data_IF_476936200231
#
_entry.id   IF_476936200231
#
_cell.length_a   1.000
_cell.length_b   1.000
_cell.length_c   1.000
_cell.angle_alpha   90.00
_cell.angle_beta   90.00
_cell.angle_gamma   90.00
#
_symmetry.space_group_name_H-M   'P 1'
#
loop_
_entity.id
_entity.type
_entity.pdbx_description
1 polymer ?
#
# COMPACT_ATOMS: atom_id res chain seq x y z
N UNK A 1 -37.44 -39.17 9.48
CA UNK A 1 -37.00 -37.62 10.42
C UNK A 1 -35.37 -37.99 10.25
N UNK A 2 -34.55 -37.57 9.11
CA UNK A 2 -33.29 -37.89 9.53
C UNK A 2 -32.33 -36.96 8.20
N UNK A 3 -32.63 -36.21 7.30
CA UNK A 3 -31.86 -35.94 6.18
C UNK A 3 -30.81 -34.44 6.93
N UNK A 4 -31.64 -34.34 8.15
CA UNK A 4 -31.11 -33.02 8.62
C UNK A 4 -29.76 -33.32 9.77
N UNK A 5 -29.83 -34.42 9.75
CA UNK A 5 -28.60 -35.19 10.65
C UNK A 5 -27.33 -35.67 9.86
N UNK A 6 -27.54 -35.95 8.86
CA UNK A 6 -26.42 -36.61 7.69
C UNK A 6 -26.10 -35.15 7.21
N UNK A 7 -26.96 -34.24 6.75
CA UNK A 7 -26.10 -32.56 6.28
C UNK A 7 -25.59 -31.93 7.40
N UNK A 8 -25.64 -32.04 8.38
CA UNK A 8 -24.90 -31.02 9.56
C UNK A 8 -23.69 -32.03 9.79
N UNK A 9 -23.36 -33.23 9.78
CA UNK A 9 -21.94 -33.98 9.37
C UNK A 9 -21.55 -33.83 9.05
N UNK A 10 -22.21 -34.02 7.48
CA UNK A 10 -20.91 -33.57 6.11
C UNK A 10 -20.51 -32.16 5.79
N UNK A 11 -21.19 -31.18 6.64
CA UNK A 11 -20.84 -30.00 6.80
C UNK A 11 -19.81 -29.55 8.11
N UNK A 12 -19.65 -30.27 8.55
CA UNK A 12 -18.82 -30.72 9.80
C UNK A 12 -17.31 -31.01 9.61
N UNK A 13 -17.78 -31.94 8.79
CA UNK A 13 -16.48 -32.97 8.00
C UNK A 13 -15.86 -32.07 7.20
N UNK A 14 -16.56 -30.90 6.11
CA UNK A 14 -16.23 -30.64 5.16
C UNK A 14 -15.27 -29.24 6.17
N UNK A 15 -15.68 -28.73 7.25
CA UNK A 15 -15.27 -27.81 8.02
C UNK A 15 -13.87 -27.91 8.51
N UNK A 16 -13.88 -28.97 9.19
CA UNK A 16 -12.25 -29.92 9.58
C UNK A 16 -11.23 -29.98 8.42
N UNK A 17 -11.83 -30.04 7.52
CA UNK A 17 -10.95 -30.71 6.17
C UNK A 17 -11.10 -29.42 5.88
N UNK A 18 -11.34 -28.31 5.54
CA UNK A 18 -11.28 -27.09 5.32
C UNK A 18 -9.86 -26.52 6.29
N UNK A 19 -10.27 -26.43 7.56
CA UNK A 19 -9.29 -26.25 8.41
C UNK A 19 -7.90 -26.87 8.73
N UNK A 20 -8.04 -28.09 8.09
CA UNK A 20 -6.70 -28.77 8.45
C UNK A 20 -6.22 -28.36 6.96
N UNK A 21 -6.65 -28.06 5.50
CA UNK A 21 -5.80 -27.49 4.24
C UNK A 21 -5.34 -26.32 4.50
N UNK A 22 -6.20 -25.27 5.45
CA UNK A 22 -5.66 -23.68 5.75
C UNK A 22 -4.67 -23.93 6.71
N UNK A 23 -4.73 -24.93 7.84
CA UNK A 23 -3.56 -25.11 8.61
C UNK A 23 -2.24 -25.18 7.81
N UNK A 24 -2.84 -26.42 7.03
CA UNK A 24 -1.04 -26.66 5.71
C UNK A 24 -0.61 -25.59 4.97
N UNK A 25 -1.85 -24.70 4.68
CA UNK A 25 -0.97 -23.35 3.75
C UNK A 25 -0.73 -22.74 4.40
N UNK A 26 -1.15 -22.58 5.80
CA UNK A 26 -0.06 -21.56 6.82
C UNK A 26 0.81 -21.98 7.24
N UNK A 27 0.90 -23.66 7.07
CA UNK A 27 2.54 -24.24 7.32
C UNK A 27 3.81 -24.12 6.15
N UNK A 28 3.10 -24.19 5.21
CA UNK A 28 3.93 -23.94 3.86
C UNK A 28 4.15 -22.55 3.59
N UNK A 29 3.08 -21.98 3.96
CA UNK A 29 3.41 -20.07 3.74
C UNK A 29 4.59 -19.52 4.40
N UNK A 30 4.43 -20.45 5.88
CA UNK A 30 5.51 -19.77 6.91
C UNK A 30 6.95 -20.21 6.91
N UNK A 31 6.87 -21.67 5.79
CA UNK A 31 8.40 -21.68 5.11
C UNK A 31 8.66 -21.29 4.13
N UNK A 32 8.08 -20.87 3.34
CA UNK A 32 8.42 -19.82 2.21
C UNK A 32 8.69 -18.37 2.60
N UNK A 33 7.71 -17.99 3.53
CA UNK A 33 7.89 -16.75 3.83
C UNK A 33 9.43 -16.54 4.96
N UNK A 34 9.85 -17.35 5.22
CA UNK A 34 10.89 -18.26 6.26
C UNK A 34 12.33 -17.81 5.27
N UNK A 35 12.19 -18.71 4.06
CA UNK A 35 13.25 -18.29 2.96
C UNK A 35 13.61 -17.72 2.06
N UNK A 36 12.58 -16.61 2.24
CA UNK A 36 12.74 -15.27 1.37
C UNK A 36 12.94 -14.26 2.42
N UNK A 37 12.89 -14.60 3.48
CA UNK A 37 13.04 -13.21 4.60
C UNK A 37 14.51 -13.64 5.37
N UNK A 38 15.09 -15.06 4.34
CA UNK A 38 16.48 -14.75 4.64
C UNK A 38 17.16 -14.44 3.95
N UNK A 39 16.84 -15.27 2.74
CA UNK A 39 17.36 -14.36 1.02
C UNK A 39 17.37 -12.58 1.39
N UNK A 40 16.29 -11.98 1.93
CA UNK A 40 15.89 -10.75 1.63
C UNK A 40 16.68 -10.18 2.51
N UNK A 41 17.00 -10.52 4.07
CA UNK A 41 18.09 -9.79 4.40
C UNK A 41 19.64 -10.26 4.02
N UNK A 42 19.94 -11.56 3.47
CA UNK A 42 21.01 -11.42 2.90
C UNK A 42 21.66 -10.48 1.88
N UNK A 43 20.63 -10.50 0.86
CA UNK A 43 20.87 -8.91 0.04
C UNK A 43 20.82 -7.79 0.39
N UNK A 44 19.70 -7.52 1.50
CA UNK A 44 19.72 -6.07 2.37
C UNK A 44 20.88 -6.04 2.73
N UNK A 45 21.78 -6.76 3.40
CA UNK A 45 22.95 -6.36 4.28
C UNK A 45 24.09 -6.03 2.83
N UNK A 46 24.22 -7.11 2.05
CA UNK A 46 24.91 -6.13 0.53
C UNK A 46 24.67 -4.94 0.08
N UNK A 47 23.21 -4.98 0.39
CA UNK A 47 22.90 -3.12 -0.54
C UNK A 47 23.25 -2.24 0.44
N UNK A 48 23.13 -2.43 1.70
CA UNK A 48 23.00 -1.64 3.32
C UNK A 48 24.93 -1.00 2.79
N UNK A 49 25.92 -2.18 2.49
CA UNK A 49 26.97 -2.22 2.11
C UNK A 49 27.49 -1.34 1.30
N UNK A 50 26.55 -1.50 -0.21
CA UNK A 50 27.38 -0.97 -1.34
C UNK A 50 26.51 0.77 -0.96
N UNK A 51 25.31 0.62 -0.50
CA UNK A 51 24.59 2.12 -0.37
C UNK A 51 25.76 3.06 0.48
N UNK A 52 26.74 2.14 1.33
CA UNK A 52 27.49 3.37 2.45
C UNK A 52 28.57 3.76 1.40
N UNK A 53 29.25 2.60 0.47
CA UNK A 53 30.23 3.07 -0.25
C UNK A 53 30.04 4.71 -1.43
N UNK A 54 28.23 4.13 -1.89
CA UNK A 54 28.10 5.32 -2.76
C UNK A 54 27.57 6.56 -2.01
N UNK A 55 27.55 6.87 -1.13
CA UNK A 55 26.19 7.58 -0.46
C UNK A 55 26.52 9.30 -0.64
N UNK A 56 27.63 9.43 -0.70
CA UNK A 56 28.10 10.67 -1.12
C UNK A 56 27.36 11.44 -2.61
N UNK A 57 27.47 11.01 -3.22
CA UNK A 57 27.10 11.95 -4.57
C UNK A 57 25.76 11.39 -4.98
N UNK A 58 25.24 10.08 -4.82
CA UNK A 58 23.91 9.77 -4.65
C UNK A 58 23.06 10.29 -3.63
N UNK A 59 23.21 10.81 -2.61
CA UNK A 59 22.32 11.83 -1.50
C UNK A 59 22.06 12.87 -1.96
N UNK A 60 22.93 13.53 -2.74
CA UNK A 60 22.83 15.24 -3.49
C UNK A 60 21.93 14.83 -4.46
N UNK A 61 21.95 14.04 -5.48
CA UNK A 61 20.72 14.26 -6.38
C UNK A 61 19.60 13.24 -5.65
N UNK A 62 19.50 12.66 -4.60
CA UNK A 62 18.58 12.29 -4.64
C UNK A 62 17.48 13.25 -3.64
N UNK A 63 18.29 13.96 -2.81
CA UNK A 63 17.44 15.32 -1.96
C UNK A 63 17.12 16.04 -3.06
N UNK A 64 17.61 16.51 -4.59
CA UNK A 64 17.14 17.24 -5.79
C UNK A 64 16.04 16.18 -5.94
N UNK A 65 15.97 15.45 -6.31
CA UNK A 65 14.83 14.55 -7.24
C UNK A 65 13.72 14.51 -6.17
N UNK A 66 14.01 14.32 -4.58
CA UNK A 66 12.84 14.25 -3.28
C UNK A 66 12.37 15.71 -3.28
N UNK A 67 12.79 16.79 -3.88
CA UNK A 67 11.99 18.12 -4.12
C UNK A 67 11.59 18.24 -5.29
N UNK A 68 12.45 17.84 -6.11
CA UNK A 68 11.55 17.66 -7.28
C UNK A 68 9.79 16.70 -7.71
N UNK A 69 9.98 15.77 -7.20
CA UNK A 69 9.25 15.14 -7.02
C UNK A 69 8.17 14.98 -5.43
N UNK A 70 8.62 15.94 -4.71
CA UNK A 70 7.31 16.37 -3.91
C UNK A 70 6.72 17.33 -4.43
N UNK A 71 7.28 18.63 -5.10
CA UNK A 71 6.67 19.33 -5.87
C UNK A 71 5.52 18.66 -7.00
N UNK A 72 6.01 17.68 -7.90
CA UNK A 72 5.31 16.82 -8.66
C UNK A 72 4.04 16.41 -8.33
N UNK A 73 4.29 15.48 -6.97
CA UNK A 73 3.45 14.79 -6.57
C UNK A 73 1.86 15.83 -5.38
N UNK A 74 2.67 17.16 -5.04
CA UNK A 74 1.69 17.92 -4.49
C UNK A 74 0.70 18.54 -5.55
N UNK A 75 1.36 18.35 -6.94
CA UNK A 75 0.64 19.50 -8.04
C UNK A 75 -0.43 17.94 -8.76
N UNK A 76 0.12 16.81 -8.90
CA UNK A 76 -0.30 15.31 -8.98
C UNK A 76 -1.91 15.67 -8.48
N UNK A 77 -1.46 15.59 -7.02
CA UNK A 77 -2.67 15.56 -5.85
C UNK A 77 -3.56 16.42 -6.16
N UNK A 78 -3.15 17.74 -6.19
CA UNK A 78 -4.20 18.98 -6.10
C UNK A 78 -5.16 18.81 -7.53
N UNK A 79 -4.49 18.68 -8.81
CA UNK A 79 -5.31 18.53 -9.87
C UNK A 79 -5.93 17.19 -9.89
N UNK A 80 -5.81 16.23 -9.59
CA UNK A 80 -6.66 14.81 -9.83
C UNK A 80 -7.60 15.38 -8.14
N UNK A 81 -7.44 16.29 -6.93
CA UNK A 81 -8.77 16.25 -5.96
C UNK A 81 -9.02 17.45 -6.92
N UNK A 82 -9.03 18.15 -7.42
CA UNK A 82 -9.66 19.00 -8.58
C UNK A 82 -10.79 18.27 -9.54
N UNK A 83 -10.11 17.57 -10.12
CA UNK A 83 -10.54 16.95 -11.26
C UNK A 83 -11.66 15.60 -10.04
N UNK A 84 -11.53 15.51 -9.11
CA UNK A 84 -12.34 14.16 -8.57
C UNK A 84 -13.80 15.17 -7.97
N UNK A 85 -13.76 16.54 -7.57
CA UNK A 85 -14.49 17.41 -6.93
C UNK A 85 -15.15 17.70 -8.25
N UNK A 86 -14.76 17.68 -9.40
CA UNK A 86 -15.61 18.79 -10.41
C UNK A 86 -16.61 17.58 -11.15
N UNK A 87 -15.83 16.56 -11.10
CA UNK A 87 -16.92 15.41 -11.35
C UNK A 87 -17.76 14.96 -10.64
N UNK A 88 -17.93 15.28 -9.10
CA UNK A 88 -18.86 14.68 -7.90
C UNK A 88 -20.28 14.89 -8.07
N UNK A 89 -20.45 15.86 -9.17
CA UNK A 89 -21.98 16.23 -9.47
C UNK A 89 -22.25 15.18 -10.24
N UNK A 90 -21.22 15.16 -11.39
CA UNK A 90 -22.04 13.78 -12.52
C UNK A 90 -22.04 12.68 -11.53
N UNK A 91 -21.31 12.14 -10.75
CA UNK A 91 -21.35 10.67 -9.78
C UNK A 91 -22.56 11.17 -9.42
N UNK A 92 -23.06 12.10 -8.43
CA UNK A 92 -24.38 12.35 -7.85
C UNK A 92 -25.52 11.64 -9.39
N UNK A 93 -25.22 12.49 -9.99
CA UNK A 93 -26.42 12.31 -10.70
C UNK A 93 -26.50 10.78 -11.51
N UNK A 94 -25.42 9.96 -11.81
CA UNK A 94 -25.32 8.42 -12.51
C UNK A 94 -25.22 7.59 -11.68
N UNK A 95 -24.81 7.67 -9.98
CA UNK A 95 -24.98 6.80 -9.41
C UNK A 95 -25.47 7.15 -7.82
N UNK A 96 -25.66 8.12 -7.75
CA UNK A 96 -26.74 8.18 -6.65
C UNK A 96 -25.60 9.59 -5.58
N UNK A 97 -26.48 10.36 -4.83
CA UNK A 97 -25.41 11.20 -3.77
C UNK A 97 -24.77 10.83 -2.89
N UNK A 98 -24.82 9.58 -2.48
CA UNK A 98 -23.98 8.76 -1.16
C UNK A 98 -22.47 8.71 -2.12
N UNK A 99 -22.39 8.39 -3.54
CA UNK A 99 -21.35 7.97 -3.95
C UNK A 99 -20.41 9.79 -4.62
N UNK A 100 -21.43 10.69 -4.94
CA UNK A 100 -20.27 11.83 -4.65
C UNK A 100 -20.16 12.58 -3.49
N UNK A 101 -20.70 12.21 -2.54
CA UNK A 101 -20.21 12.58 -1.26
C UNK A 101 -19.00 11.67 -0.58
N UNK A 102 -18.50 10.63 -1.06
CA UNK A 102 -17.37 10.04 -1.16
C UNK A 102 -16.02 10.39 -2.52
N UNK A 103 -16.76 10.83 -3.63
CA UNK A 103 -15.80 11.85 -4.16
C UNK A 103 -15.14 13.14 -3.46
N UNK A 104 -15.96 14.12 -3.10
CA UNK A 104 -16.18 15.14 -1.90
C UNK A 104 -15.32 14.78 -1.09
N UNK A 105 -15.09 13.96 -0.11
CA UNK A 105 -14.33 13.58 0.88
C UNK A 105 -13.19 12.73 0.19
N UNK A 106 -13.21 12.16 -0.89
CA UNK A 106 -11.43 12.06 -1.50
C UNK A 106 -10.82 13.13 -1.78
N UNK A 107 -11.79 14.00 -2.74
CA UNK A 107 -10.87 15.26 -2.91
C UNK A 107 -10.67 16.39 -2.05
N UNK A 108 -10.97 16.28 -0.94
CA UNK A 108 -10.59 17.12 0.22
C UNK A 108 -9.54 16.76 0.77
N UNK A 109 -9.45 15.09 0.78
CA UNK A 109 -7.99 14.39 1.19
C UNK A 109 -7.28 14.65 0.78
N UNK A 110 -7.25 14.45 -0.59
CA UNK A 110 -6.21 14.79 -1.82
C UNK A 110 -5.85 16.17 -1.53
N UNK A 111 -6.99 17.26 -1.69
CA UNK A 111 -6.26 18.61 -1.97
C UNK A 111 -5.48 19.22 -0.24
N UNK A 112 -6.24 18.43 1.23
CA UNK A 112 -4.94 18.32 2.63
C UNK A 112 -3.70 17.63 1.76
N UNK A 113 -3.53 16.49 1.25
CA UNK A 113 -2.28 15.81 1.13
C UNK A 113 -1.61 16.55 0.36
N UNK A 114 -1.79 17.17 -0.85
CA UNK A 114 -1.23 18.53 -1.40
C UNK A 114 -0.33 19.20 -0.69
N UNK A 115 -1.55 19.96 -0.04
CA UNK A 115 -1.28 21.26 0.89
C UNK A 115 -0.14 20.89 2.08
N UNK A 116 -0.43 19.53 2.68
CA UNK A 116 0.54 19.12 3.58
C UNK A 116 1.83 18.87 3.34
N UNK A 117 1.78 18.03 2.03
CA UNK A 117 3.34 17.86 1.43
C UNK A 117 3.78 18.86 1.01
N UNK A 118 2.93 19.85 0.39
CA UNK A 118 3.80 21.01 0.10
C UNK A 118 4.25 21.77 1.16
N UNK A 119 3.94 22.21 2.24
CA UNK A 119 3.92 22.95 3.45
C UNK A 119 5.41 22.09 4.44
N UNK A 120 5.81 21.82 4.23
CA UNK A 120 6.91 20.37 4.53
C UNK A 120 7.71 20.89 4.35
N UNK A 121 9.05 20.41 4.58
CA UNK A 121 10.24 20.20 3.73
C UNK A 121 10.49 18.21 3.57
N UNK A 122 11.66 18.00 2.94
CA UNK A 122 11.76 16.90 2.70
C UNK A 122 12.30 15.86 3.58
N UNK A 123 13.05 16.86 4.44
CA UNK A 123 13.45 16.37 5.83
C UNK A 123 12.35 15.81 6.81
N UNK A 124 11.68 17.26 7.04
CA UNK A 124 10.16 16.53 7.74
C UNK A 124 9.65 15.70 7.45
N UNK A 125 9.17 15.45 6.31
CA UNK A 125 8.47 14.54 5.92
C UNK A 125 9.22 12.69 5.87
N UNK A 126 10.61 12.84 5.70
CA UNK A 126 11.09 11.85 5.97
C UNK A 126 11.22 11.47 7.62
N UNK A 127 11.28 12.00 8.39
CA UNK A 127 11.01 12.11 9.98
C UNK A 127 9.96 12.23 10.23
N UNK A 128 8.96 12.56 9.97
CA UNK A 128 7.21 12.24 10.19
C UNK A 128 7.59 10.60 9.97
N UNK A 129 7.47 10.31 8.16
CA UNK A 129 7.80 8.91 7.86
C UNK A 129 8.22 8.09 9.06
N UNK A 130 10.07 8.08 9.58
CA UNK A 130 10.37 7.72 10.21
C UNK A 130 9.46 6.82 11.30
N UNK A 131 9.28 8.11 12.49
CA UNK A 131 8.18 8.30 13.66
C UNK A 131 7.40 7.36 13.39
N UNK A 132 5.98 7.11 12.41
CA UNK A 132 5.27 6.31 11.41
C UNK A 132 5.66 5.06 12.02
N UNK A 133 6.60 4.88 11.25
CA UNK A 133 7.35 3.63 11.04
C UNK A 133 8.07 3.06 12.18
N UNK A 134 8.50 3.33 12.83
CA UNK A 134 8.38 3.52 14.55
C UNK A 134 7.09 3.27 15.51
N UNK A 135 6.23 4.02 15.28
CA UNK A 135 5.36 3.77 16.10
C UNK A 135 4.17 2.42 15.70
N UNK A 136 4.35 2.33 14.10
CA UNK A 136 3.21 1.60 13.99
C UNK A 136 4.07 0.48 12.40
N UNK A 137 5.40 -0.25 13.15
CA UNK A 137 5.99 -1.37 12.00
C UNK A 137 4.82 -2.20 11.10
N UNK A 138 3.85 -2.76 11.68
CA UNK A 138 2.80 -3.69 11.09
C UNK A 138 2.03 -2.86 10.32
N UNK A 139 1.97 -1.21 10.35
CA UNK A 139 0.85 -0.96 9.75
C UNK A 139 1.73 -0.22 8.23
N UNK A 140 3.06 -0.18 8.44
CA UNK A 140 3.78 0.61 7.53
C UNK A 140 4.25 -0.38 6.24
N UNK A 141 4.59 -1.72 6.79
CA UNK A 141 4.80 -2.90 6.09
C UNK A 141 3.59 -3.13 5.42
N UNK A 142 2.32 -2.98 5.80
CA UNK A 142 1.18 -2.96 4.81
C UNK A 142 0.72 -2.02 4.35
N UNK A 143 1.00 -1.23 4.32
CA UNK A 143 0.84 -0.03 3.26
C UNK A 143 1.93 -0.13 2.03
N UNK A 144 3.19 -0.73 2.49
CA UNK A 144 4.24 -0.75 1.75
C UNK A 144 4.01 -1.79 0.62
N UNK A 145 3.28 -3.39 1.16
CA UNK A 145 2.98 -4.33 0.25
C UNK A 145 2.01 -3.83 -0.37
N UNK A 146 0.73 -2.96 -0.03
CA UNK A 146 -0.20 -2.52 -1.33
C UNK A 146 0.36 -1.23 -2.26
N UNK A 147 1.20 -0.51 -1.56
CA UNK A 147 1.70 0.75 -3.01
C UNK A 147 2.92 -0.34 -3.99
N UNK A 148 3.99 -1.57 -3.32
CA UNK A 148 4.26 -1.90 -4.03
C UNK A 148 3.09 -2.92 -4.97
N UNK A 149 2.18 -3.70 -4.63
CA UNK A 149 1.91 -4.50 -5.39
C UNK A 149 0.81 -3.22 -5.95
N UNK A 150 0.66 -1.96 -6.16
CA UNK A 150 -0.13 -1.41 -7.33
C UNK A 150 0.96 -1.12 -8.70
N UNK A 151 2.38 -0.97 -8.02
CA UNK A 151 3.24 -0.15 -8.90
C UNK A 151 3.26 -1.36 -9.70
N UNK A 152 3.58 -2.43 -9.00
CA UNK A 152 3.59 -4.08 -9.95
C UNK A 152 3.08 -4.14 -11.20
N UNK A 153 1.52 -3.93 -10.46
CA UNK A 153 0.48 -3.85 -11.22
C UNK A 153 0.35 -2.92 -12.44
N UNK A 154 0.78 -2.03 -12.35
CA UNK A 154 0.95 -1.03 -13.51
C UNK A 154 1.95 -1.31 -14.54
N UNK A 155 3.07 -1.96 -14.35
CA UNK A 155 3.94 -2.30 -14.81
C UNK A 155 3.82 -3.62 -15.43
N UNK A 156 2.90 -4.73 -14.81
CA UNK A 156 2.30 -5.85 -15.32
C UNK A 156 1.21 -5.68 -16.95
N UNK A 157 0.71 -4.67 -16.51
CA UNK A 157 -0.69 -4.01 -17.05
C UNK A 157 -0.40 -3.29 -18.46
N UNK A 158 1.11 -3.08 -18.70
CA UNK A 158 1.70 -2.42 -20.10
C UNK A 158 2.02 -3.79 -20.88
N UNK A 159 1.68 -4.74 -20.97
CA UNK A 159 2.58 -6.06 -21.77
C UNK A 159 1.11 -6.93 -22.12
N UNK A 160 0.12 -6.08 -22.04
CA UNK A 160 -1.32 -7.21 -22.68
C UNK A 160 -1.84 -6.57 -24.03
#
# INVERSE_FOLDING_TARGET
>A
MDNKAEAKSRFNAALDEARAGAAALKAEAGVRAGAYREQAREKGTDLVAEAKNYGGEVKAKASDLAVEGKTRASDALASLGKIVADTAPQIDEKVGEQYGDYARKASRSLQEASAKLDSKSVEEIGDDAREFVRKSPGTALGIAAVLGFLVARLFRGGRG
#
